data_IF_898343055074
#
_entry.id   IF_898343055074
#
_cell.length_a   1.000
_cell.length_b   1.000
_cell.length_c   1.000
_cell.angle_alpha   90.00
_cell.angle_beta   90.00
_cell.angle_gamma   90.00
#
_symmetry.space_group_name_H-M   'P 1'
#
loop_
_entity.id
_entity.type
_entity.pdbx_description
1 polymer ?
#
# COMPACT_ATOMS: atom_id res chain seq x y z
N UNK A 1 13.78 2.46 -8.41
CA UNK A 1 15.19 1.41 -8.57
C UNK A 1 15.16 1.58 -10.13
N UNK A 2 16.10 2.07 -10.78
CA UNK A 2 16.15 1.87 -12.22
C UNK A 2 16.54 0.46 -13.03
N UNK A 3 16.09 0.43 -13.85
CA UNK A 3 15.80 -1.29 -14.32
C UNK A 3 16.88 -1.31 -16.04
N UNK A 4 17.48 -2.26 -15.31
CA UNK A 4 18.61 -2.71 -16.80
C UNK A 4 18.08 -2.67 -17.81
N UNK A 5 16.41 -3.21 -17.78
CA UNK A 5 15.95 -3.64 -18.96
C UNK A 5 14.46 -3.88 -18.61
N UNK A 6 13.62 -3.05 -19.69
CA UNK A 6 12.37 -3.43 -19.40
C UNK A 6 11.94 -4.65 -19.21
N UNK A 7 11.11 -5.52 -18.37
CA UNK A 7 9.73 -6.55 -18.43
C UNK A 7 9.44 -6.77 -20.07
N UNK A 8 9.51 -7.89 -20.77
CA UNK A 8 9.07 -8.22 -21.75
C UNK A 8 7.40 -8.48 -21.68
N UNK A 9 6.46 -8.21 -20.19
CA UNK A 9 5.25 -7.94 -20.40
C UNK A 9 4.98 -6.56 -19.73
N UNK A 10 6.15 -5.64 -19.37
CA UNK A 10 5.76 -4.32 -18.72
C UNK A 10 4.21 -3.47 -19.53
N UNK A 11 3.57 -4.15 -21.01
CA UNK A 11 2.43 -3.57 -21.43
C UNK A 11 1.05 -4.44 -20.67
N UNK A 12 1.25 -5.49 -20.03
CA UNK A 12 0.10 -6.36 -19.71
C UNK A 12 0.22 -6.77 -18.04
N UNK A 13 1.05 -6.07 -17.59
CA UNK A 13 1.04 -6.62 -16.21
C UNK A 13 -0.18 -5.24 -15.33
N UNK A 14 -0.92 -6.16 -14.80
CA UNK A 14 -1.97 -5.44 -14.00
C UNK A 14 -1.80 -5.80 -12.57
N UNK A 15 -1.38 -3.93 -12.28
CA UNK A 15 -1.24 -3.91 -10.28
C UNK A 15 -2.43 -4.09 -9.85
N UNK A 16 -2.56 -4.99 -8.86
CA UNK A 16 -3.25 -5.24 -8.02
C UNK A 16 -3.76 -4.01 -7.31
N UNK A 17 -5.03 -3.19 -6.50
CA UNK A 17 -5.14 -2.23 -5.82
C UNK A 17 -5.88 -3.03 -4.51
N UNK A 18 -5.72 -2.41 -3.46
CA UNK A 18 -5.92 -2.65 -1.75
C UNK A 18 -6.81 -1.64 -1.17
N UNK A 19 -7.37 -2.29 -0.47
CA UNK A 19 -8.46 -1.29 0.82
C UNK A 19 -7.35 -1.86 1.94
N UNK A 20 -7.08 -0.81 2.95
CA UNK A 20 -6.54 -1.16 3.64
C UNK A 20 -7.41 -0.89 5.02
N UNK A 21 -7.63 -1.85 5.88
CA UNK A 21 -8.59 -1.95 6.95
C UNK A 21 -7.66 -2.16 8.16
N UNK A 22 -8.14 -1.04 9.10
CA UNK A 22 -7.38 -0.92 10.64
C UNK A 22 -8.12 -1.01 11.84
N UNK A 23 -7.74 -2.15 13.03
CA UNK A 23 -8.35 -2.32 14.28
C UNK A 23 -7.91 -1.61 14.90
N UNK A 24 -7.95 -0.40 15.47
CA UNK A 24 -7.83 0.51 16.34
C UNK A 24 -7.59 -0.16 17.33
N UNK A 25 -8.94 -0.77 17.88
CA UNK A 25 -8.97 -1.37 19.55
C UNK A 25 -7.30 -2.79 19.66
N UNK A 26 -6.67 -3.04 18.68
CA UNK A 26 -5.91 -4.27 18.51
C UNK A 26 -4.51 -3.11 18.52
N UNK A 27 -4.28 -1.73 17.96
CA UNK A 27 -3.31 -1.50 17.47
C UNK A 27 -2.38 -1.01 19.14
N UNK A 28 -1.15 -0.85 18.85
CA UNK A 28 -0.34 -0.03 19.94
C UNK A 28 0.86 0.97 19.38
N UNK A 29 0.15 1.34 18.36
CA UNK A 29 1.37 2.69 17.63
C UNK A 29 2.74 2.38 17.27
N UNK A 30 3.21 1.34 17.41
CA UNK A 30 4.53 1.04 16.95
C UNK A 30 4.93 1.38 15.30
N UNK A 31 4.22 1.76 14.14
CA UNK A 31 4.23 2.41 13.27
C UNK A 31 5.22 1.41 12.51
N UNK A 32 5.32 0.54 12.19
CA UNK A 32 6.31 -0.54 11.31
C UNK A 32 5.47 -0.29 10.07
N UNK A 33 4.34 -1.02 10.10
CA UNK A 33 3.31 -0.80 9.07
C UNK A 33 3.49 0.86 8.25
N UNK A 34 3.76 2.15 8.63
CA UNK A 34 3.98 3.04 8.45
C UNK A 34 5.29 3.30 7.30
N UNK A 35 6.42 2.77 7.97
CA UNK A 35 7.66 2.68 8.05
C UNK A 35 8.27 1.87 6.20
N UNK A 36 7.47 0.84 6.77
CA UNK A 36 7.53 -0.37 6.05
C UNK A 36 6.81 -0.47 4.36
N UNK A 37 5.54 0.57 4.41
CA UNK A 37 4.71 0.86 3.35
C UNK A 37 5.75 1.15 2.32
N UNK A 38 5.67 0.23 1.34
CA UNK A 38 6.63 0.89 -0.11
C UNK A 38 6.14 1.72 -0.76
N UNK A 39 5.19 2.03 -0.68
CA UNK A 39 4.23 3.30 -1.03
C UNK A 39 3.99 4.61 -0.64
N UNK A 40 4.56 4.58 0.85
CA UNK A 40 4.47 5.20 1.68
C UNK A 40 2.90 5.69 1.79
N UNK A 41 2.14 4.82 1.53
CA UNK A 41 1.02 5.16 1.94
C UNK A 41 -0.26 5.59 3.26
N UNK A 42 0.38 5.15 4.10
CA UNK A 42 -0.52 5.20 5.95
C UNK A 42 0.31 6.35 6.55
N UNK A 43 0.16 7.08 7.61
CA UNK A 43 0.65 7.71 8.46
C UNK A 43 0.32 7.98 9.40
N UNK A 44 0.74 8.08 10.94
CA UNK A 44 0.08 7.91 11.97
C UNK A 44 -1.02 9.17 12.10
N UNK A 45 -1.62 8.93 12.86
CA UNK A 45 -3.46 9.31 13.40
C UNK A 45 -3.08 11.04 14.67
N UNK A 46 -3.78 11.53 14.05
CA UNK A 46 -3.90 12.90 15.20
C UNK A 46 -4.16 12.51 16.39
N UNK A 47 -5.27 11.53 15.99
CA UNK A 47 -6.15 11.22 17.32
C UNK A 47 -6.12 9.64 17.94
N UNK A 48 -6.23 9.54 19.36
CA UNK A 48 -6.00 8.67 19.96
C UNK A 48 -7.06 7.30 19.99
N UNK A 49 -6.66 6.46 19.60
CA UNK A 49 -7.33 5.20 20.30
C UNK A 49 -7.84 5.36 21.34
N UNK A 50 -8.72 4.30 22.16
CA UNK A 50 -8.47 3.81 23.39
C UNK A 50 -8.16 3.16 24.36
N UNK A 51 -6.37 2.68 24.22
CA UNK A 51 -5.19 2.78 24.69
C UNK A 51 -4.32 3.53 25.04
N UNK A 52 -4.71 4.46 23.80
CA UNK A 52 -3.73 5.95 24.14
C UNK A 52 -2.92 6.22 22.93
N UNK A 53 -2.92 4.86 21.70
CA UNK A 53 -1.69 5.36 21.15
C UNK A 53 -2.48 6.00 19.68
N UNK A 54 -1.61 6.39 18.78
CA UNK A 54 -2.16 6.85 17.68
C UNK A 54 -1.44 5.82 16.66
N UNK A 55 -2.79 5.18 16.15
CA UNK A 55 -3.28 4.24 15.23
C UNK A 55 -3.00 5.07 13.82
N UNK A 56 -2.18 3.92 12.86
CA UNK A 56 -1.62 4.44 11.37
C UNK A 56 -3.36 5.29 10.85
N UNK A 57 -3.39 5.82 9.85
CA UNK A 57 -4.01 6.01 9.01
C UNK A 57 -3.69 6.28 7.40
N UNK A 58 -4.79 5.93 6.54
CA UNK A 58 -4.43 5.88 4.82
C UNK A 58 -4.97 7.36 4.81
N UNK A 59 -3.52 7.80 3.80
CA UNK A 59 -3.28 8.85 3.36
C UNK A 59 -3.37 9.05 1.86
N UNK A 60 -3.03 8.08 1.13
CA UNK A 60 -3.12 8.08 -0.42
C UNK A 60 -3.59 6.24 -0.28
N UNK A 61 -4.98 6.01 -0.56
CA UNK A 61 -5.94 4.86 -0.49
C UNK A 61 -5.63 4.52 -1.78
N UNK A 62 -5.42 5.13 -3.15
CA UNK A 62 -4.99 4.78 -4.54
C UNK A 62 -3.87 3.75 -5.08
N UNK A 63 -2.95 4.45 -3.69
CA UNK A 63 -1.91 3.98 -3.76
C UNK A 63 -1.56 2.29 -3.38
N UNK A 64 -2.25 2.19 -2.81
CA UNK A 64 -2.49 0.82 -2.00
C UNK A 64 -2.23 -0.36 -2.98
N UNK A 65 -1.45 -1.35 -3.28
CA UNK A 65 -1.42 -2.25 -4.06
C UNK A 65 -1.46 -3.69 -3.60
N UNK A 66 -2.32 -3.65 -2.39
CA UNK A 66 -2.41 -4.97 -1.64
C UNK A 66 -1.19 -5.96 -2.02
N UNK A 67 -0.07 -5.76 -1.29
CA UNK A 67 1.01 -6.55 -1.23
C UNK A 67 0.84 -7.26 0.42
N UNK A 68 -0.03 -6.79 1.20
CA UNK A 68 -0.18 -7.02 2.81
C UNK A 68 1.19 -7.09 3.45
N UNK A 69 2.00 -6.15 3.04
CA UNK A 69 3.51 -6.06 4.05
C UNK A 69 3.19 -6.01 5.14
N UNK A 70 2.13 -4.92 5.40
CA UNK A 70 1.67 -4.10 6.66
C UNK A 70 1.08 -5.09 7.65
N UNK A 71 0.55 -6.36 6.88
CA UNK A 71 0.02 -7.55 7.88
C UNK A 71 1.04 -8.09 8.35
N UNK A 72 2.15 -8.51 7.59
CA UNK A 72 3.05 -9.70 7.80
C UNK A 72 4.08 -9.04 8.85
N UNK A 73 4.05 -7.61 8.68
CA UNK A 73 5.20 -6.77 9.60
C UNK A 73 4.07 -6.49 11.17
N UNK A 74 3.00 -6.49 11.07
CA UNK A 74 2.21 -6.09 12.19
C UNK A 74 2.43 -7.08 13.33
N UNK A 75 2.95 -6.27 14.20
CA UNK A 75 3.05 -7.81 15.72
C UNK A 75 1.86 -7.93 16.49
N UNK A 76 0.89 -7.12 16.39
CA UNK A 76 -0.59 -7.42 16.71
C UNK A 76 -1.74 -7.55 15.99
N UNK A 77 -1.54 -7.71 14.46
CA UNK A 77 -2.03 -8.42 13.69
C UNK A 77 -3.40 -7.79 14.05
N UNK A 78 -3.11 -5.55 13.85
CA UNK A 78 -4.31 -4.78 13.94
C UNK A 78 -4.55 -3.91 12.74
N UNK A 79 -4.10 -4.25 11.73
CA UNK A 79 -3.92 -4.21 10.50
C UNK A 79 -3.71 -5.01 8.69
N UNK A 80 -4.64 -5.02 8.29
CA UNK A 80 -5.01 -5.88 6.71
C UNK A 80 -5.43 -5.20 5.22
N UNK A 81 -4.95 -5.22 4.25
CA UNK A 81 -5.50 -5.05 3.23
C UNK A 81 -6.53 -6.32 2.56
N UNK A 82 -7.49 -5.86 2.26
CA UNK A 82 -8.13 -6.40 0.88
C UNK A 82 -7.96 -6.11 -0.48
N UNK A 83 -8.24 -6.85 -1.38
CA UNK A 83 -8.46 -6.58 -2.67
C UNK A 83 -9.46 -5.77 -3.30
N UNK A 84 -9.10 -4.00 -3.96
CA UNK A 84 -10.41 -3.14 -4.28
C UNK A 84 -11.35 -3.81 -5.42
N UNK A 85 -12.82 -4.10 -5.07
CA UNK A 85 -13.47 -4.76 -5.99
C UNK A 85 -13.94 -3.42 -7.45
N UNK A 86 -13.46 -2.67 -6.78
CA UNK A 86 -14.03 -1.32 -8.07
C UNK A 86 -12.77 -1.17 -9.30
N UNK A 87 -11.74 -1.69 -9.03
CA UNK A 87 -10.98 -1.74 -10.15
C UNK A 87 -10.78 -2.70 -11.05
N UNK A 88 -11.43 -4.01 -11.17
CA UNK A 88 -11.27 -4.84 -11.40
C UNK A 88 -12.10 -5.10 -12.98
N UNK A 89 -11.84 -3.94 -14.08
CA UNK A 89 -12.24 -3.46 -14.99
C UNK A 89 -10.72 -3.77 -15.71
N UNK A 90 -10.54 -4.73 -16.76
CA UNK A 90 -9.58 -5.16 -17.68
C UNK A 90 -8.78 -4.27 -18.65
N UNK A 91 -9.14 -3.29 -18.51
CA UNK A 91 -9.08 -2.18 -19.63
C UNK A 91 -9.08 -0.49 -19.28
N UNK A 92 -9.25 -0.48 -17.87
CA UNK A 92 -8.42 0.76 -17.08
C UNK A 92 -7.58 0.91 -16.01
N UNK A 93 -6.51 0.34 -15.99
CA UNK A 93 -5.36 0.25 -15.04
C UNK A 93 -4.81 1.59 -15.64
N UNK A 94 -4.73 2.41 -15.29
CA UNK A 94 -3.56 3.64 -16.12
C UNK A 94 -2.54 3.18 -15.95
N UNK A 95 -1.88 3.34 -16.95
CA UNK A 95 -0.64 3.32 -17.53
C UNK A 95 -0.77 4.66 -16.42
N UNK A 96 0.42 4.64 -15.87
CA UNK A 96 0.89 5.99 -15.30
C UNK A 96 1.99 6.46 -16.92
N UNK A 97 1.32 7.43 -16.96
CA UNK A 97 3.09 8.31 -18.06
C UNK A 97 4.26 8.51 -17.36
N UNK A 98 3.76 8.32 -16.12
CA UNK A 98 5.25 8.68 -15.55
C UNK A 98 5.80 7.56 -14.39
N UNK A 99 5.31 6.42 -14.85
CA UNK A 99 6.22 5.33 -15.03
C UNK A 99 7.28 5.15 -15.99
N UNK A 100 7.64 5.62 -16.26
CA UNK A 100 8.90 6.23 -17.00
C UNK A 100 9.71 5.28 -16.33
N UNK A 101 10.03 3.86 -16.61
CA UNK A 101 11.29 3.53 -16.53
C UNK A 101 12.24 3.90 -17.01
N UNK A 102 13.04 4.53 -16.25
CA UNK A 102 14.52 5.20 -17.11
C UNK A 102 15.16 4.10 -17.21
N UNK A 103 15.26 3.51 -18.40
CA UNK A 103 16.28 2.67 -18.79
C UNK A 103 17.41 3.10 -19.00
N UNK A 104 18.89 3.22 -18.55
CA UNK A 104 19.89 3.33 -18.89
C UNK A 104 20.55 2.70 -20.42
N UNK A 105 20.24 3.24 -21.42
CA UNK A 105 20.98 2.62 -22.48
C UNK A 105 22.51 2.31 -22.45
#
# INVERSE_FOLDING_TARGET
MEFWRVPLDSDTIQVSLGIVHILEDRCKGCGYCIEYCPKQALEFSASFNQKGYHPPVVVKPEECVNCHYCEIICPEFAIFSVEDPRKTEPGQAGINPNFTIKVRQ
#
